data_IF_865784828372
#
_entry.id   IF_865784828372
#
_cell.length_a   1.000
_cell.length_b   1.000
_cell.length_c   1.000
_cell.angle_alpha   90.00
_cell.angle_beta   90.00
_cell.angle_gamma   90.00
#
_symmetry.space_group_name_H-M   'P 1'
#
loop_
_entity.id
_entity.type
_entity.pdbx_description
1 polymer ?
#
# COMPACT_ATOMS: atom_id res chain seq x y z
N UNK A 1 21.78 -10.89 -12.92
CA UNK A 1 20.45 -10.87 -11.75
C UNK A 1 19.66 -9.80 -11.77
N UNK A 2 18.27 -10.31 -11.65
CA UNK A 2 16.90 -9.86 -12.01
C UNK A 2 16.82 -8.67 -10.62
N UNK A 3 16.90 -7.68 -10.95
CA UNK A 3 16.32 -6.74 -9.44
C UNK A 3 15.49 -6.85 -8.41
N UNK A 4 14.69 -8.15 -9.21
CA UNK A 4 13.35 -8.59 -8.51
C UNK A 4 13.91 -9.48 -7.32
N UNK A 5 15.12 -9.68 -6.44
CA UNK A 5 14.84 -10.80 -5.16
C UNK A 5 15.94 -9.88 -4.47
N UNK A 6 15.18 -9.56 -3.10
CA UNK A 6 16.15 -8.53 -2.25
C UNK A 6 17.03 -10.25 -1.47
N UNK A 7 18.04 -9.20 -0.80
CA UNK A 7 18.88 -9.54 0.14
C UNK A 7 18.55 -9.88 1.16
N UNK A 8 19.08 -10.45 2.18
CA UNK A 8 18.50 -10.45 3.83
C UNK A 8 18.21 -8.98 4.70
N UNK A 9 19.42 -8.54 4.03
CA UNK A 9 19.21 -7.43 4.73
C UNK A 9 18.01 -6.34 4.34
N UNK A 10 17.82 -6.62 2.93
CA UNK A 10 16.92 -5.89 2.48
C UNK A 10 15.29 -6.29 3.02
N UNK A 11 15.43 -7.37 2.47
CA UNK A 11 14.02 -8.39 3.06
C UNK A 11 13.91 -7.58 4.37
N UNK A 12 14.69 -7.79 5.25
CA UNK A 12 14.82 -7.29 7.00
C UNK A 12 14.15 -6.17 7.43
N UNK A 13 14.58 -5.59 6.48
CA UNK A 13 14.68 -3.62 6.12
C UNK A 13 13.00 -3.44 5.54
N UNK A 14 12.62 -4.00 4.61
CA UNK A 14 11.87 -3.98 3.94
C UNK A 14 10.02 -4.16 4.75
N UNK A 15 10.39 -5.75 5.53
CA UNK A 15 9.62 -6.24 6.32
C UNK A 15 9.19 -5.35 7.56
N UNK A 16 9.78 -5.18 8.41
CA UNK A 16 9.88 -3.77 9.14
C UNK A 16 9.21 -2.52 8.65
N UNK A 17 9.16 -2.34 7.54
CA UNK A 17 8.74 -0.77 7.41
C UNK A 17 7.21 -1.33 6.74
N UNK A 18 7.20 -2.05 6.51
CA UNK A 18 5.87 -2.88 5.59
C UNK A 18 5.03 -3.18 7.27
N UNK A 19 5.65 -3.95 7.63
CA UNK A 19 4.87 -4.36 9.50
C UNK A 19 4.47 -2.39 9.77
N UNK A 20 5.57 -2.25 9.85
CA UNK A 20 4.71 -0.38 10.91
C UNK A 20 3.92 0.13 9.90
N UNK A 21 4.01 0.40 8.52
CA UNK A 21 2.99 0.85 7.66
C UNK A 21 1.60 0.04 7.91
N UNK A 22 1.24 -1.49 8.05
CA UNK A 22 0.42 -1.93 8.40
C UNK A 22 -0.32 -1.57 9.60
N UNK A 23 0.70 -1.43 11.06
CA UNK A 23 0.02 -1.37 11.94
C UNK A 23 -0.80 0.27 12.18
N UNK A 24 -0.15 1.26 11.58
CA UNK A 24 -0.57 2.40 11.50
C UNK A 24 -1.72 2.51 10.36
N UNK A 25 -2.26 1.42 9.63
CA UNK A 25 -3.29 1.38 8.76
C UNK A 25 -4.33 0.39 9.08
N UNK A 26 -3.71 0.20 10.03
CA UNK A 26 -4.75 -0.96 11.53
C UNK A 26 -5.84 -0.18 11.69
N UNK A 27 -7.23 -0.77 11.59
CA UNK A 27 -8.56 -0.37 12.07
C UNK A 27 -8.73 1.42 11.33
N UNK A 28 -8.47 1.39 10.22
CA UNK A 28 -8.13 2.41 9.19
C UNK A 28 -9.11 2.19 8.11
N UNK A 29 -8.87 1.15 7.29
CA UNK A 29 -9.58 0.57 6.35
C UNK A 29 -11.02 -0.10 7.09
N UNK A 30 -12.63 0.41 6.76
CA UNK A 30 -13.43 -0.44 7.20
C UNK A 30 -13.48 -1.55 6.09
N UNK A 31 -14.01 -3.03 6.52
CA UNK A 31 -13.93 -4.16 5.72
C UNK A 31 -15.31 -3.98 4.40
N UNK A 32 -15.80 -3.22 4.61
CA UNK A 32 -16.83 -2.62 3.22
C UNK A 32 -16.04 -1.57 2.24
N UNK A 33 -14.99 -1.22 2.50
CA UNK A 33 -14.34 -0.05 1.66
C UNK A 33 -14.94 1.10 1.73
N UNK A 34 -15.42 1.31 2.68
CA UNK A 34 -16.22 2.58 2.60
C UNK A 34 -15.12 3.89 3.37
N UNK A 35 -14.61 4.78 3.11
CA UNK A 35 -13.93 5.84 3.52
C UNK A 35 -14.53 6.68 4.78
N UNK A 36 -14.22 5.69 5.78
CA UNK A 36 -14.85 6.44 7.40
C UNK A 36 -14.23 8.38 7.12
N UNK A 37 -15.05 9.03 7.50
CA UNK A 37 -14.58 10.28 8.07
C UNK A 37 -13.54 10.18 9.15
N UNK A 38 -12.39 10.41 8.57
CA UNK A 38 -10.88 10.35 8.97
C UNK A 38 -11.07 11.46 10.18
N UNK A 39 -10.67 11.35 11.64
CA UNK A 39 -10.00 12.38 12.58
C UNK A 39 -8.67 12.82 12.09
N UNK A 40 -8.22 14.03 12.27
CA UNK A 40 -6.98 14.87 12.19
C UNK A 40 -5.52 14.12 12.65
N UNK A 41 -5.69 13.02 13.64
CA UNK A 41 -4.76 11.92 13.56
C UNK A 41 -4.93 10.98 12.76
N UNK A 42 -5.70 10.38 12.70
CA UNK A 42 -5.75 8.89 11.80
C UNK A 42 -5.50 9.68 10.29
N UNK A 43 -5.63 11.22 9.80
CA UNK A 43 -4.94 11.37 8.50
C UNK A 43 -3.44 11.57 8.62
N UNK A 44 -3.08 11.98 9.94
CA UNK A 44 -1.38 12.32 9.96
C UNK A 44 -0.84 10.52 9.94
N UNK A 45 -1.44 9.42 10.67
CA UNK A 45 -0.52 8.19 10.48
C UNK A 45 -1.28 7.84 9.45
N UNK A 46 -2.45 7.60 7.77
CA UNK A 46 -2.48 7.29 7.16
C UNK A 46 -1.21 7.88 6.06
N UNK A 47 -0.72 8.82 6.36
CA UNK A 47 0.43 10.03 5.32
C UNK A 47 1.09 9.36 5.87
N UNK A 48 1.81 8.93 7.67
CA UNK A 48 2.79 8.19 7.71
C UNK A 48 3.15 6.64 6.93
N UNK A 49 2.26 5.97 7.18
CA UNK A 49 1.84 4.30 6.64
C UNK A 49 2.66 4.88 5.27
N UNK A 50 1.90 5.81 4.26
CA UNK A 50 1.84 6.09 2.51
C UNK A 50 3.63 6.19 2.13
N UNK A 51 4.38 7.25 3.71
CA UNK A 51 5.83 7.32 3.67
C UNK A 51 6.58 5.95 3.94
N UNK A 52 6.41 5.14 4.73
CA UNK A 52 7.01 3.55 5.05
C UNK A 52 6.53 2.96 3.73
N UNK A 53 4.70 2.63 3.09
CA UNK A 53 5.03 2.01 1.85
C UNK A 53 6.18 2.61 0.64
N UNK A 54 5.92 4.17 0.42
CA UNK A 54 7.17 4.70 -0.62
C UNK A 54 8.56 4.09 -0.33
N UNK A 55 8.63 3.59 1.16
CA UNK A 55 10.25 3.24 1.33
C UNK A 55 10.63 1.88 0.62
N UNK A 56 9.09 0.97 1.23
CA UNK A 56 8.99 -0.34 0.63
C UNK A 56 9.75 -0.51 -0.89
N UNK A 57 8.52 0.63 -1.58
CA UNK A 57 8.62 0.50 -3.35
C UNK A 57 9.86 0.78 -3.52
N UNK A 58 11.10 2.14 -2.69
CA UNK A 58 12.23 1.97 -3.19
C UNK A 58 12.98 0.56 -2.91
N UNK A 59 12.76 0.25 -1.90
CA UNK A 59 13.62 -1.08 -1.78
C UNK A 59 12.99 -2.26 -2.64
N UNK A 60 12.04 -2.21 -2.60
CA UNK A 60 11.50 -3.32 -3.97
C UNK A 60 10.35 -2.87 -4.71
N UNK A 61 11.10 -2.42 -5.95
CA UNK A 61 10.42 -1.84 -6.74
C UNK A 61 9.46 -1.81 -7.76
N UNK A 62 9.11 -3.71 -7.48
CA UNK A 62 8.11 -4.85 -7.94
C UNK A 62 7.23 -5.28 -7.28
N UNK A 63 7.51 -4.39 -5.71
CA UNK A 63 6.33 -4.75 -4.28
C UNK A 63 4.68 -4.39 -4.97
N UNK A 64 3.52 -4.86 -5.74
CA UNK A 64 2.52 -4.18 -6.20
C UNK A 64 1.91 -4.24 -5.02
N UNK A 65 2.07 -5.16 -3.65
CA UNK A 65 1.38 -5.12 -2.19
C UNK A 65 1.52 -3.47 -1.71
N UNK A 66 2.71 -3.22 -1.70
CA UNK A 66 3.23 -1.95 -1.22
C UNK A 66 2.36 -0.67 -1.91
N UNK A 67 2.65 -0.94 -3.75
CA UNK A 67 1.93 -0.05 -4.25
C UNK A 67 0.51 0.28 -4.25
N UNK A 68 -0.28 -1.21 -3.74
CA UNK A 68 -2.03 -1.07 -3.72
C UNK A 68 -1.57 -0.81 -2.80
N UNK A 69 -1.03 -0.57 -1.30
CA UNK A 69 -1.84 -0.48 0.06
C UNK A 69 -1.12 1.48 0.20
N UNK A 70 -0.13 1.80 -0.99
CA UNK A 70 0.03 3.24 -0.77
C UNK A 70 -1.49 3.80 -1.28
N UNK A 71 -2.02 3.19 -2.44
CA UNK A 71 -3.78 3.31 -3.27
C UNK A 71 -4.54 3.23 -2.48
N UNK A 72 -4.55 2.41 -1.46
CA UNK A 72 -5.66 2.49 -0.66
C UNK A 72 -5.48 3.75 0.66
N UNK A 73 -4.31 4.09 0.76
CA UNK A 73 -4.02 4.95 2.19
C UNK A 73 -4.66 6.14 1.16
N UNK A 74 -4.29 6.54 0.10
CA UNK A 74 -4.48 7.87 -0.82
C UNK A 74 -5.77 7.92 -0.57
N UNK A 75 -6.60 7.00 -1.38
CA UNK A 75 -7.85 7.04 -1.53
C UNK A 75 -8.38 7.24 -0.16
N UNK A 76 -8.09 6.84 0.60
CA UNK A 76 -8.61 7.07 2.20
C UNK A 76 -8.16 8.65 2.18
N UNK A 77 -7.39 8.94 1.79
CA UNK A 77 -6.89 10.36 2.13
C UNK A 77 -7.27 11.70 1.26
N UNK A 78 -8.35 11.07 0.57
CA UNK A 78 -8.99 11.87 -0.69
C UNK A 78 -8.22 12.10 -1.39
N UNK A 79 -7.15 12.03 -1.69
CA UNK A 79 -6.15 11.65 -2.99
C UNK A 79 -5.87 10.69 -4.20
N UNK A 80 -7.24 11.45 -4.67
CA UNK A 80 -7.98 10.06 -5.09
C UNK A 80 -7.36 10.29 -6.76
N UNK A 81 -6.37 11.22 -7.15
CA UNK A 81 -5.69 10.47 -8.55
C UNK A 81 -4.05 10.16 -8.11
N UNK A 82 -2.88 10.16 -6.68
CA UNK A 82 -2.77 9.66 -6.82
C UNK A 82 -2.56 8.29 -6.48
N UNK A 83 -4.00 7.94 -5.65
CA UNK A 83 -4.18 6.66 -5.49
C UNK A 83 -4.52 6.16 -7.03
N UNK A 84 -4.90 6.57 -7.68
CA UNK A 84 -5.21 6.15 -9.01
C UNK A 84 -4.18 5.84 -9.68
N UNK A 85 -3.22 6.79 -9.64
CA UNK A 85 -1.37 6.23 -10.19
C UNK A 85 -0.92 4.68 -9.97
N UNK A 86 -1.00 4.65 -8.20
CA UNK A 86 -0.24 3.56 -7.61
C UNK A 86 -1.18 2.06 -7.82
N UNK A 87 -2.31 2.86 -8.01
CA UNK A 87 -3.18 1.11 -8.02
C UNK A 87 -3.01 0.72 -10.14
N UNK A 88 -2.88 1.72 -10.85
CA UNK A 88 -1.77 1.78 -12.36
C UNK A 88 -0.90 0.92 -12.48
N UNK A 89 0.26 1.55 -11.10
CA UNK A 89 1.74 0.82 -11.01
C UNK A 89 1.47 -0.66 -10.47
N UNK A 90 0.53 -1.21 -9.67
CA UNK A 90 0.76 -1.87 -8.78
C UNK A 90 -0.13 -3.10 -9.73
N UNK A 91 -0.85 -2.71 -11.00
CA UNK A 91 -1.51 -3.65 -11.66
C UNK A 91 -0.22 -3.90 -12.95
N UNK A 92 0.26 -2.83 -13.54
CA UNK A 92 1.18 -3.42 -14.27
C UNK A 92 2.18 -4.41 -14.11
N UNK A 93 2.40 -4.41 -12.67
CA UNK A 93 3.59 -5.59 -11.69
C UNK A 93 2.65 -6.63 -12.35
N UNK A 94 1.57 -6.88 -11.25
CA UNK A 94 0.33 -7.78 -11.47
C UNK A 94 -0.83 -7.92 -11.75
N UNK A 95 -0.89 -8.20 -13.25
CA UNK A 95 -2.55 -7.88 -13.69
C UNK A 95 -3.15 -8.85 -12.85
N UNK A 96 -3.06 -9.90 -12.20
CA UNK A 96 -4.00 -10.99 -11.81
C UNK A 96 -4.70 -10.32 -10.28
N UNK A 97 -4.51 -9.10 -9.42
CA UNK A 97 -5.42 -7.86 -9.00
C UNK A 97 -6.50 -8.01 -9.25
N UNK A 98 -6.59 -7.77 -10.55
CA UNK A 98 -8.29 -7.72 -11.39
C UNK A 98 -9.51 -9.10 -11.16
N UNK A 99 -8.61 -10.64 -10.95
CA UNK A 99 -9.22 -11.30 -10.57
C UNK A 99 -9.64 -11.66 -8.60
N UNK A 100 -8.45 -11.17 -8.02
CA UNK A 100 -8.98 -11.56 -6.46
C UNK A 100 -9.65 -10.67 -6.09
N UNK A 101 -10.59 -9.61 -6.70
CA UNK A 101 -11.65 -8.96 -6.12
C UNK A 101 -13.13 -9.26 -6.62
N UNK A 102 -13.04 -10.27 -7.42
CA UNK A 102 -13.92 -11.40 -8.42
C UNK A 102 -14.64 -12.30 -7.45
N UNK A 103 -14.24 -12.42 -6.37
CA UNK A 103 -15.09 -13.84 -5.74
C UNK A 103 -15.48 -13.36 -4.36
N UNK A 104 -16.49 -12.73 -4.85
CA UNK A 104 -17.68 -12.56 -3.39
C UNK A 104 -18.80 -12.32 -4.32
N UNK A 105 -19.39 -13.25 -4.65
CA UNK A 105 -20.80 -13.34 -5.26
C UNK A 105 -21.56 -13.95 -3.86
#
# INVERSE_FOLDING_TARGET
MTGDTLNNEEKMKFNALYDKANELMKDKISSNGQVKQLTAMEQIELAEAVAFFKECVKIYPVSWQSMWAIGLASQMLGETEDALEWFSRAYKINPAIKTMFKSSD
#
